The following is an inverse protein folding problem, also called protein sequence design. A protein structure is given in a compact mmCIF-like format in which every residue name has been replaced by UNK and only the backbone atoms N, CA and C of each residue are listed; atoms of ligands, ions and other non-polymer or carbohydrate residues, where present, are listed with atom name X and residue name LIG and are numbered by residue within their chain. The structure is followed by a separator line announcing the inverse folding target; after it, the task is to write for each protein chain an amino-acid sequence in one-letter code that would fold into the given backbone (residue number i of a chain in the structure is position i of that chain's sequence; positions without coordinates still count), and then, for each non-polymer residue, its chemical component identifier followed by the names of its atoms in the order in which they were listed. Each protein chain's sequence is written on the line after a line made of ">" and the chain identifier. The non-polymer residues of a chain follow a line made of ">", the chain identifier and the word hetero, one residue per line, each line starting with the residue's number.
data_IF_372687886264
#
_entry.id   IF_372687886264
#
_cell.length_a   1.000
_cell.length_b   1.000
_cell.length_c   1.000
_cell.angle_alpha   90.00
_cell.angle_beta   90.00
_cell.angle_gamma   90.00
#
_symmetry.space_group_name_H-M   'P 1'
#
loop_
_entity.id
_entity.type
_entity.pdbx_description
1 polymer ?
#
# COMPACT_ATOMS: atom_id res chain seq x y z
N UNK A 1 17.29 -4.10 39.69
CA UNK A 1 17.62 -2.94 39.13
C UNK A 1 17.70 -3.28 37.87
N UNK A 2 16.49 -2.90 36.83
CA UNK A 2 15.93 -3.75 35.68
C UNK A 2 16.65 -2.09 35.03
N UNK A 3 17.40 -2.86 33.93
CA UNK A 3 18.23 -1.90 32.82
C UNK A 3 16.76 -0.96 31.79
N UNK A 4 16.76 0.32 32.66
CA UNK A 4 16.13 1.46 31.49
C UNK A 4 17.19 1.54 30.41
N UNK A 5 18.16 1.17 30.18
CA UNK A 5 19.17 1.60 29.30
C UNK A 5 18.88 1.90 27.90
N UNK A 6 18.10 0.95 27.10
CA UNK A 6 18.41 1.01 25.41
C UNK A 6 17.22 1.53 25.20
N UNK A 7 17.39 3.32 24.75
CA UNK A 7 16.68 3.60 23.76
C UNK A 7 15.79 2.83 22.62
N UNK A 8 14.29 2.62 22.79
CA UNK A 8 14.10 1.95 21.75
C UNK A 8 14.19 2.14 20.44
N UNK A 9 14.38 1.22 19.50
CA UNK A 9 14.67 1.61 18.15
C UNK A 9 13.85 2.71 17.45
N UNK A 10 13.90 3.63 16.70
CA UNK A 10 12.53 4.50 15.53
C UNK A 10 12.49 4.10 14.53
N UNK A 11 11.38 3.52 14.52
CA UNK A 11 10.83 3.23 13.15
C UNK A 11 9.91 3.87 12.20
N UNK A 12 10.67 4.90 11.70
CA UNK A 12 9.89 5.85 10.43
C UNK A 12 8.89 5.19 9.69
N UNK A 13 7.47 5.14 9.36
CA UNK A 13 5.92 4.68 8.61
C UNK A 13 5.42 5.64 7.55
N UNK A 14 6.40 6.03 6.50
CA UNK A 14 5.37 6.94 5.58
C UNK A 14 4.28 6.21 4.89
N UNK A 15 3.36 6.94 5.54
CA UNK A 15 1.96 6.23 5.36
C UNK A 15 1.34 5.34 6.31
N UNK A 16 2.06 5.50 7.55
CA UNK A 16 1.24 4.96 8.74
C UNK A 16 0.07 4.84 8.63
N UNK A 17 -0.26 6.19 8.91
CA UNK A 17 -1.95 6.49 8.60
C UNK A 17 -2.97 5.49 7.85
N UNK A 18 -2.49 4.91 6.71
CA UNK A 18 -3.33 4.40 5.67
C UNK A 18 -3.38 3.34 6.24
N UNK A 19 -4.50 2.18 4.89
CA UNK A 19 -4.73 0.47 5.35
C UNK A 19 -4.33 0.31 5.74
N UNK A 20 -2.81 -0.54 5.02
CA UNK A 20 -1.70 -1.08 5.38
C UNK A 20 -0.92 -0.59 6.62
N UNK A 21 -0.82 0.89 6.85
CA UNK A 21 0.35 1.64 7.28
C UNK A 21 -0.71 1.32 8.68
N UNK A 22 -1.65 0.84 8.95
CA UNK A 22 -2.34 0.82 10.63
C UNK A 22 -1.75 -0.70 10.91
N UNK A 23 -1.86 -1.65 10.07
CA UNK A 23 -1.35 -2.54 10.73
C UNK A 23 0.44 -3.13 10.30
N UNK A 24 0.59 -2.34 10.12
CA UNK A 24 1.76 -2.06 10.15
C UNK A 24 2.64 -1.23 11.82
N UNK A 25 2.45 -0.29 11.84
CA UNK A 25 2.40 0.33 12.84
C UNK A 25 1.82 -0.54 13.97
N UNK A 26 0.84 -1.47 14.32
CA UNK A 26 0.49 -2.29 15.37
C UNK A 26 1.05 -3.20 15.13
N UNK A 27 2.07 -3.87 14.18
CA UNK A 27 3.13 -5.07 14.03
C UNK A 27 3.97 -4.69 14.99
N UNK A 28 4.65 -3.28 14.90
CA UNK A 28 6.02 -2.61 15.11
C UNK A 28 5.88 -2.44 16.22
N UNK A 29 4.51 -1.65 17.37
CA UNK A 29 4.33 -1.39 18.49
C UNK A 29 4.10 -2.18 19.24
N UNK A 30 3.81 -3.94 18.79
CA UNK A 30 3.78 -4.78 19.48
C UNK A 30 4.90 -5.59 19.89
N UNK A 31 6.01 -5.12 18.82
CA UNK A 31 7.92 -5.90 19.29
C UNK A 31 8.87 -4.79 19.78
N UNK A 32 7.97 -3.57 20.33
CA UNK A 32 8.65 -2.59 21.16
C UNK A 32 9.08 -1.66 20.69
N UNK A 33 9.15 -1.44 19.36
CA UNK A 33 9.87 -0.24 18.63
C UNK A 33 8.97 1.06 18.99
N UNK A 34 9.73 2.36 18.69
CA UNK A 34 8.75 3.92 18.92
C UNK A 34 8.77 3.87 17.85
N UNK A 35 7.85 4.34 16.92
CA UNK A 35 7.28 4.37 15.62
C UNK A 35 6.85 5.61 15.77
N UNK A 36 7.21 6.11 14.24
CA UNK A 36 7.35 7.66 13.92
C UNK A 36 5.94 7.52 12.45
N UNK A 37 4.86 7.94 12.81
CA UNK A 37 3.78 8.22 11.65
C UNK A 37 4.03 8.93 10.64
N UNK A 38 4.93 9.16 9.91
CA UNK A 38 4.71 10.06 8.68
C UNK A 38 4.19 10.26 7.46
N UNK A 39 2.83 11.06 7.79
CA UNK A 39 1.63 11.41 7.32
C UNK A 39 1.38 13.17 7.21
N UNK A 40 0.44 12.95 6.22
CA UNK A 40 0.31 14.64 5.24
C UNK A 40 -0.37 15.33 6.42
N UNK A 41 -1.71 14.27 7.08
CA UNK A 41 -2.47 14.91 8.37
C UNK A 41 -2.50 14.60 9.76
N UNK A 42 -1.68 14.54 10.27
CA UNK A 42 -0.91 14.19 11.65
C UNK A 42 -2.63 13.98 12.75
N UNK A 43 -3.34 15.43 12.48
CA UNK A 43 -4.27 15.57 12.92
C UNK A 43 -5.51 14.65 13.04
N UNK A 44 -5.72 14.06 11.84
CA UNK A 44 -6.83 12.85 11.17
C UNK A 44 -5.54 11.57 11.82
N UNK A 45 -4.52 11.70 12.29
CA UNK A 45 -4.28 9.88 12.35
C UNK A 45 -4.03 9.77 14.05
N UNK A 46 -5.26 10.01 15.11
CA UNK A 46 -5.89 9.76 16.22
C UNK A 46 -5.58 8.01 16.12
N UNK A 47 -5.95 7.39 15.31
CA UNK A 47 -6.47 6.22 15.51
C UNK A 47 -5.43 5.58 15.46
N UNK A 48 -4.61 5.73 15.41
CA UNK A 48 -3.14 5.34 15.16
C UNK A 48 -2.40 5.09 16.81
N UNK A 49 -2.81 6.02 17.51
CA UNK A 49 -2.12 5.73 19.15
C UNK A 49 -2.30 5.19 19.70
N UNK A 50 -3.37 4.33 20.19
CA UNK A 50 -4.16 3.14 20.68
C UNK A 50 -3.45 1.73 20.37
N UNK A 51 -2.59 1.76 19.01
CA UNK A 51 -2.22 0.67 18.65
C UNK A 51 -0.90 0.09 19.82
N UNK A 52 -0.28 1.14 20.71
CA UNK A 52 1.08 0.43 21.19
C UNK A 52 0.67 1.22 22.61
N UNK A 53 1.86 1.42 23.32
CA UNK A 53 1.66 2.09 24.62
C UNK A 53 1.89 3.85 24.50
N UNK A 54 1.88 3.82 25.79
CA UNK A 54 2.04 6.16 25.58
C UNK A 54 3.38 6.23 25.30
N UNK A 55 3.66 7.48 24.68
CA UNK A 55 4.47 7.67 23.88
C UNK A 55 4.87 6.66 22.59
N UNK A 56 4.74 5.61 22.37
CA UNK A 56 5.46 4.70 21.20
C UNK A 56 5.57 5.50 20.39
N UNK A 57 3.68 5.68 19.75
CA UNK A 57 3.32 5.95 18.26
C UNK A 57 3.07 7.37 18.52
N UNK A 58 4.11 8.08 17.41
CA UNK A 58 3.52 9.67 17.24
C UNK A 58 3.43 10.26 16.18
N UNK A 59 2.29 10.38 15.27
CA UNK A 59 2.10 10.85 14.12
C UNK A 59 3.14 12.51 13.83
N UNK A 60 3.20 12.25 13.25
CA UNK A 60 4.09 13.98 12.78
C UNK A 60 4.15 13.89 10.86
N UNK A 61 4.42 15.59 10.74
CA UNK A 61 3.54 15.73 9.27
C UNK A 61 4.73 15.73 8.15
N UNK A 62 4.60 14.80 7.42
CA UNK A 62 5.29 14.75 6.19
C UNK A 62 4.44 14.80 4.62
N UNK A 63 5.27 14.96 3.88
CA UNK A 63 4.67 15.04 2.26
C UNK A 63 6.21 14.17 1.23
N UNK A 64 6.36 13.20 1.03
CA UNK A 64 6.79 12.85 0.51
C UNK A 64 7.05 13.42 -1.00
N UNK A 65 6.48 14.21 -1.26
CA UNK A 65 6.73 15.46 -2.40
C UNK A 65 7.69 16.84 -2.22
N UNK A 66 7.49 16.60 -0.86
CA UNK A 66 8.45 17.49 -0.06
C UNK A 66 9.30 17.75 0.45
N UNK A 67 10.80 17.41 -0.10
CA UNK A 67 11.86 17.31 0.83
C UNK A 67 12.17 17.21 1.90
N UNK A 68 12.27 18.54 2.45
CA UNK A 68 12.70 19.24 3.62
C UNK A 68 12.10 18.02 4.81
N UNK A 69 10.57 18.45 4.80
CA UNK A 69 9.28 17.35 5.31
C UNK A 69 9.62 15.82 5.69
N UNK A 70 10.42 15.02 4.51
CA UNK A 70 10.58 13.77 4.55
C UNK A 70 12.08 14.05 5.14
N UNK A 71 12.98 14.70 4.98
CA UNK A 71 14.22 15.26 5.65
C UNK A 71 14.43 14.88 7.74
N UNK A 72 13.25 15.71 7.73
CA UNK A 72 12.81 15.67 8.97
C UNK A 72 11.94 14.81 9.69
N UNK A 73 11.39 14.68 9.07
CA UNK A 73 10.93 13.16 9.31
C UNK A 73 11.65 11.52 9.59
N UNK A 74 12.82 11.53 9.42
CA UNK A 74 13.46 10.56 9.26
C UNK A 74 14.73 10.73 10.10
N UNK A 75 14.84 11.86 10.42
CA UNK A 75 15.80 11.78 12.00
C UNK A 75 15.41 11.34 13.05
N UNK A 76 17.32 10.64 13.52
CA UNK A 76 17.26 9.23 14.14
C UNK A 76 16.31 7.99 13.78
N UNK A 77 16.01 7.80 13.19
CA UNK A 77 15.50 6.89 12.88
C UNK A 77 16.78 5.78 12.04
N UNK A 78 16.53 3.83 12.66
CA UNK A 78 16.73 3.25 12.92
C UNK A 78 16.37 2.41 11.54
N UNK A 79 15.02 2.86 11.14
CA UNK A 79 14.24 1.78 9.94
C UNK A 79 13.74 2.46 9.50
N UNK A 80 13.37 2.90 7.75
CA UNK A 80 11.99 3.66 7.46
C UNK A 80 11.31 2.74 6.39
N UNK A 81 10.16 2.28 6.63
CA UNK A 81 9.09 2.19 5.71
C UNK A 81 8.37 2.90 5.19
N UNK A 82 8.54 2.67 3.59
CA UNK A 82 7.53 3.85 2.73
C UNK A 82 6.36 2.80 1.93
N UNK A 83 5.22 3.02 2.64
CA UNK A 83 3.82 2.51 2.28
C UNK A 83 3.09 3.76 1.41
N UNK A 84 3.90 4.66 1.07
CA UNK A 84 2.98 5.73 -0.05
C UNK A 84 2.49 5.19 -0.92
N UNK A 85 1.55 5.16 -1.56
CA UNK A 85 0.53 5.05 -2.72
C UNK A 85 -0.31 5.88 -2.95
N UNK A 86 -0.60 6.05 -4.58
CA UNK A 86 -1.64 6.94 -4.64
C UNK A 86 -2.72 5.45 -5.94
N UNK A 87 -3.59 5.48 -6.15
CA UNK A 87 -4.13 4.62 -6.88
C UNK A 87 -4.81 5.54 -8.05
N UNK A 88 -4.77 6.47 -7.97
CA UNK A 88 -5.59 8.00 -9.12
C UNK A 88 -4.81 9.00 -8.51
N UNK A 89 -4.48 9.76 -10.10
CA UNK A 89 -3.91 10.93 -9.76
C UNK A 89 -5.29 12.06 -9.68
N UNK A 90 -5.11 13.09 -8.03
CA UNK A 90 -5.85 14.27 -8.38
C UNK A 90 -4.68 15.81 -7.62
N UNK A 91 -5.50 16.54 -8.03
CA UNK A 91 -4.68 17.97 -8.28
C UNK A 91 -2.61 17.57 -8.36
N UNK A 92 -2.05 18.27 -7.35
CA UNK A 92 -1.10 18.10 -7.22
C UNK A 92 -0.41 16.47 -6.72
N UNK A 93 -1.38 15.32 -6.43
CA UNK A 93 -0.93 14.24 -6.46
C UNK A 93 -1.19 13.24 -7.73
N UNK A 94 0.71 13.60 -8.39
CA UNK A 94 0.80 12.98 -9.47
C UNK A 94 1.32 11.09 -9.24
N UNK A 95 0.98 10.12 -10.00
CA UNK A 95 1.91 9.27 -10.03
C UNK A 95 3.37 9.24 -10.12
N UNK A 96 4.21 9.92 -10.80
CA UNK A 96 5.43 10.28 -10.96
C UNK A 96 6.10 10.91 -9.88
N UNK A 97 4.96 11.83 -8.94
CA UNK A 97 5.60 12.90 -7.51
C UNK A 97 5.54 12.15 -6.72
N UNK A 98 4.61 11.25 -6.43
CA UNK A 98 4.67 10.09 -5.47
C UNK A 98 5.57 8.84 -5.43
N UNK A 99 5.23 8.13 -6.56
CA UNK A 99 6.03 6.68 -6.56
C UNK A 99 7.69 6.65 -7.13
N UNK A 100 7.96 7.53 -8.01
CA UNK A 100 9.40 8.09 -8.10
C UNK A 100 9.82 9.06 -7.49
N UNK A 101 9.18 10.07 -7.26
CA UNK A 101 10.22 11.54 -6.88
C UNK A 101 9.89 10.78 -5.37
N UNK A 102 9.05 10.48 -4.97
CA UNK A 102 8.50 10.53 -3.28
C UNK A 102 9.34 9.29 -3.09
N UNK A 103 9.23 8.46 -3.64
CA UNK A 103 10.53 6.84 -3.15
C UNK A 103 11.90 7.21 -3.12
N UNK A 104 12.31 8.15 -4.09
CA UNK A 104 13.95 8.69 -3.96
C UNK A 104 13.88 8.94 -2.91
N UNK A 105 13.00 10.66 -2.68
CA UNK A 105 13.53 10.98 -1.54
C UNK A 105 13.19 10.26 -0.39
N UNK A 106 12.30 9.43 -0.11
CA UNK A 106 12.56 8.86 1.03
C UNK A 106 14.13 8.08 1.29
N UNK A 107 14.23 7.27 -0.25
CA UNK A 107 15.26 6.70 0.46
C UNK A 107 16.67 7.41 0.44
N UNK A 108 16.74 8.69 -0.04
CA UNK A 108 18.02 9.27 0.12
C UNK A 108 18.21 9.82 1.65
N UNK A 109 17.15 10.38 2.19
CA UNK A 109 16.53 10.84 3.50
C UNK A 109 17.02 9.34 4.85
N UNK A 110 16.38 8.19 4.23
CA UNK A 110 16.87 7.31 4.60
C UNK A 110 18.44 6.72 4.99
N UNK A 111 18.79 6.65 3.66
CA UNK A 111 20.49 6.87 3.94
C UNK A 111 20.75 8.07 4.30
N UNK A 112 20.75 9.25 4.27
CA UNK A 112 21.34 10.91 5.31
C UNK A 112 21.73 10.44 6.47
N UNK A 113 20.94 9.21 7.15
CA UNK A 113 20.37 9.10 8.95
C UNK A 113 21.00 7.60 9.17
N UNK A 114 21.29 6.81 8.20
CA UNK A 114 21.96 5.30 8.01
C UNK A 114 21.04 4.53 8.46
N UNK A 115 19.71 4.94 7.75
CA UNK A 115 18.54 3.70 8.49
C UNK A 115 18.61 2.89 7.16
N UNK A 116 18.12 1.40 8.08
CA UNK A 116 17.66 0.82 6.89
C UNK A 116 16.16 1.11 5.52
N UNK A 117 16.03 0.24 4.66
CA UNK A 117 14.32 0.96 4.09
C UNK A 117 14.20 -0.23 3.61
N UNK A 118 12.44 -0.23 4.21
CA UNK A 118 11.44 -1.23 3.44
C UNK A 118 10.46 -0.79 2.74
N UNK A 119 10.39 -0.79 1.34
CA UNK A 119 9.64 -0.41 -0.29
C UNK A 119 8.08 -1.21 0.20
N UNK A 120 6.90 -0.48 -0.46
CA UNK A 120 5.82 -1.23 -0.50
C UNK A 120 5.89 -0.84 -2.50
N UNK A 121 6.21 -1.42 -2.80
CA UNK A 121 5.36 -1.29 -4.55
C UNK A 121 4.17 -2.28 -4.67
N UNK A 122 3.67 -2.95 -6.25
CA UNK A 122 2.69 -3.42 -6.20
C UNK A 122 3.31 -4.35 -7.32
N UNK A 123 2.36 -5.22 -7.31
CA UNK A 123 2.56 -6.56 -7.76
C UNK A 123 2.27 -5.99 -9.66
N UNK A 124 3.51 -6.93 -10.80
CA UNK A 124 3.17 -6.06 -11.91
C UNK A 124 3.72 -4.82 -12.13
N UNK A 125 4.54 -4.62 -11.26
CA UNK A 125 5.20 -3.02 -11.28
C UNK A 125 6.45 -3.55 -12.83
N UNK A 126 6.08 -2.78 -13.66
CA UNK A 126 6.89 -2.85 -14.80
C UNK A 126 7.10 -1.67 -15.95
N UNK A 127 8.67 -1.22 -15.61
CA UNK A 127 9.27 0.01 -16.54
C UNK A 127 8.57 -0.06 -18.01
N UNK A 128 8.18 -0.90 -18.44
CA UNK A 128 7.91 -1.12 -19.90
C UNK A 128 6.19 -1.05 -19.92
N UNK A 129 5.19 -1.37 -18.77
CA UNK A 129 4.08 -1.02 -18.81
C UNK A 129 2.99 -0.38 -19.10
N UNK A 130 2.18 -0.52 -20.14
CA UNK A 130 1.51 0.19 -20.67
C UNK A 130 0.45 1.18 -19.65
N UNK A 131 0.59 0.76 -18.26
CA UNK A 131 -0.26 1.48 -17.06
C UNK A 131 0.69 1.97 -16.39
N UNK A 132 0.71 3.59 -16.41
CA UNK A 132 1.25 4.63 -15.78
C UNK A 132 1.41 4.27 -13.73
N UNK A 133 0.79 3.84 -13.23
CA UNK A 133 0.79 3.46 -12.17
C UNK A 133 1.59 2.07 -11.99
N UNK A 134 1.63 1.40 -12.95
CA UNK A 134 3.03 0.02 -12.58
C UNK A 134 4.29 0.93 -13.20
N UNK A 135 4.45 1.18 -14.33
CA UNK A 135 5.73 1.86 -14.53
C UNK A 135 6.25 2.87 -13.73
N UNK A 136 5.54 4.14 -13.10
CA UNK A 136 5.80 4.56 -11.77
C UNK A 136 6.34 4.11 -11.00
N UNK A 137 5.50 3.22 -10.07
CA UNK A 137 6.06 2.23 -9.27
C UNK A 137 7.50 1.62 -9.56
N UNK A 138 7.45 0.62 -10.95
CA UNK A 138 8.92 0.30 -11.13
C UNK A 138 9.89 1.16 -11.00
N UNK A 139 9.95 2.50 -11.39
CA UNK A 139 10.36 4.17 -11.50
C UNK A 139 11.24 3.91 -9.96
N UNK A 140 10.30 3.74 -9.18
CA UNK A 140 10.35 4.31 -7.97
C UNK A 140 11.16 2.73 -6.92
N UNK A 141 10.61 1.70 -7.47
CA UNK A 141 11.44 0.77 -7.04
C UNK A 141 13.09 0.82 -7.48
N UNK A 142 13.63 1.25 -8.64
CA UNK A 142 14.75 1.66 -9.00
C UNK A 142 15.51 2.51 -8.89
N UNK A 143 14.76 4.05 -8.03
CA UNK A 143 15.46 4.71 -7.31
C UNK A 143 15.89 4.59 -6.15
N UNK A 144 14.76 4.27 -5.38
CA UNK A 144 14.98 2.48 -4.18
C UNK A 144 16.91 2.23 -4.26
N UNK A 145 16.51 1.26 -5.27
CA UNK A 145 17.85 0.42 -5.12
C UNK A 145 18.96 1.05 -5.68
N UNK A 146 19.09 1.91 -6.57
CA UNK A 146 20.01 2.85 -6.93
C UNK A 146 20.41 4.34 -5.84
N UNK A 147 19.65 4.36 -4.81
CA UNK A 147 20.25 4.84 -3.60
C UNK A 147 20.63 3.96 -2.69
N UNK A 148 19.69 2.43 -1.99
CA UNK A 148 19.94 2.12 -0.78
C UNK A 148 19.79 0.24 -1.07
N UNK A 149 21.03 -0.05 -1.98
CA UNK A 149 21.48 -1.12 -2.55
C UNK A 149 20.45 -2.48 -1.85
N UNK A 150 20.86 -2.43 -0.25
CA UNK A 150 20.33 -3.37 0.52
C UNK A 150 19.18 -3.25 0.88
N UNK A 151 17.93 -2.51 0.35
CA UNK A 151 16.85 -1.65 0.68
C UNK A 151 15.83 -3.51 -0.01
N UNK A 152 14.74 -3.65 0.99
CA UNK A 152 13.86 -4.79 0.72
C UNK A 152 12.85 -4.05 0.08
N UNK A 153 12.13 -4.88 -0.95
CA UNK A 153 11.04 -4.21 -1.78
C UNK A 153 10.27 -5.57 -1.80
N UNK A 154 9.01 -5.06 -1.11
CA UNK A 154 7.51 -5.96 -1.45
C UNK A 154 6.43 -5.32 -2.51
N UNK A 155 5.99 -6.63 -3.40
CA UNK A 155 5.19 -5.99 -4.44
C UNK A 155 4.36 -7.15 -3.46
N UNK A 156 2.88 -6.09 -3.22
CA UNK A 156 1.95 -7.92 -2.61
C UNK A 156 0.95 -7.46 -3.36
N UNK A 157 0.21 -8.45 -3.56
CA UNK A 157 -0.93 -8.54 -4.32
C UNK A 157 -2.34 -7.59 -3.72
N UNK A 158 -3.33 -7.76 -4.42
CA UNK A 158 -4.61 -7.18 -3.67
C UNK A 158 -4.61 -7.51 -2.22
N UNK A 159 -4.29 -6.59 -1.70
CA UNK A 159 -4.18 -6.77 0.00
C UNK A 159 -5.86 -6.75 0.49
N UNK A 160 -6.39 -7.47 1.44
CA UNK A 160 -7.48 -7.19 2.24
C UNK A 160 -7.55 -7.71 3.35
N UNK A 161 -8.81 -6.98 4.40
CA UNK A 161 -8.81 -6.26 5.62
C UNK A 161 -10.13 -5.71 5.78
N UNK A 162 -10.27 -5.47 7.30
CA UNK A 162 -11.49 -4.60 7.70
C UNK A 162 -11.57 -3.42 7.08
N UNK A 163 -10.34 -2.71 6.82
CA UNK A 163 -10.56 -1.37 6.24
C UNK A 163 -9.96 -1.38 4.58
N UNK A 164 -9.96 -2.33 3.72
CA UNK A 164 -9.57 -2.59 2.54
C UNK A 164 -10.33 -1.87 1.56
N UNK A 165 -9.89 -0.69 0.68
CA UNK A 165 -11.17 -0.27 -0.52
C UNK A 165 -11.37 -0.89 -2.02
N UNK A 166 -11.12 -2.36 -1.97
CA UNK A 166 -11.34 -3.12 -3.23
C UNK A 166 -12.27 -3.85 -2.86
N UNK A 167 -12.52 -4.99 -1.80
CA UNK A 167 -13.89 -5.92 -1.07
C UNK A 167 -14.76 -4.71 -0.59
N UNK A 168 -14.16 -3.75 0.45
CA UNK A 168 -15.14 -2.56 0.83
C UNK A 168 -16.22 -1.90 0.12
N UNK A 169 -15.45 -1.90 -0.97
CA UNK A 169 -16.45 -1.39 -2.07
C UNK A 169 -17.46 -1.55 -2.99
N UNK A 170 -17.24 -3.08 -3.27
CA UNK A 170 -18.17 -4.03 -3.87
C UNK A 170 -19.05 -4.47 -2.68
N UNK A 171 -18.70 -4.11 -1.87
CA UNK A 171 -19.83 -5.05 -0.33
C UNK A 171 -20.71 -3.92 -0.01
N UNK A 172 -19.85 -2.44 0.21
CA UNK A 172 -20.89 -1.42 0.33
C UNK A 172 -22.37 -1.56 -0.96
N UNK A 173 -21.87 -1.47 -2.27
CA UNK A 173 -22.06 -1.35 -3.55
C UNK A 173 -23.23 -2.49 -3.30
N UNK A 174 -23.09 -4.00 -2.79
CA UNK A 174 -23.62 -4.74 -2.87
C UNK A 174 -25.71 -4.53 -1.60
N UNK A 175 -24.95 -3.85 -0.70
CA UNK A 175 -26.31 -3.53 0.21
C UNK A 175 -27.14 -2.69 -0.31
N UNK A 176 -27.12 -1.68 -1.67
CA UNK A 176 -28.04 -0.90 -2.54
C UNK A 176 -28.40 -1.60 -4.20
N UNK A 177 -27.78 -2.28 -4.51
CA UNK A 177 -27.48 -2.53 -5.67
C UNK A 177 -27.88 -3.78 -5.98
N UNK A 178 -28.97 -4.52 -6.74
CA UNK A 178 -29.03 -5.97 -6.67
C UNK A 178 -28.13 -6.79 -7.85
N UNK A 179 -27.36 -5.46 -8.39
CA UNK A 179 -26.14 -6.54 -9.56
C UNK A 179 -25.04 -6.01 -9.00
N UNK A 180 -23.92 -6.69 -9.62
CA UNK A 180 -22.17 -6.20 -9.11
C UNK A 180 -21.61 -6.39 -10.48
N UNK A 181 -20.91 -5.50 -10.99
CA UNK A 181 -20.30 -5.85 -11.92
C UNK A 181 -19.27 -5.90 -11.88
N UNK A 182 -18.75 -7.44 -13.08
CA UNK A 182 -17.73 -8.00 -13.69
C UNK A 182 -16.41 -7.46 -14.20
N UNK A 183 -16.01 -6.92 -14.27
CA UNK A 183 -15.35 -6.04 -15.36
C UNK A 183 -14.38 -7.33 -16.09
N UNK A 184 -14.40 -7.22 -17.12
CA UNK A 184 -14.06 -7.98 -18.03
C UNK A 184 -14.41 -9.11 -18.10
N UNK A 185 -15.41 -9.92 -17.65
CA UNK A 185 -16.30 -11.17 -17.46
C UNK A 185 -15.67 -11.73 -16.37
N UNK A 186 -15.09 -10.99 -15.54
CA UNK A 186 -14.40 -11.56 -14.27
C UNK A 186 -13.20 -12.98 -13.96
N UNK A 187 -12.84 -13.04 -15.10
CA UNK A 187 -12.03 -14.33 -15.50
C UNK A 187 -10.58 -13.98 -15.20
N UNK A 188 -9.98 -12.68 -15.24
CA UNK A 188 -8.29 -12.30 -14.27
C UNK A 188 -8.72 -12.83 -13.10
N UNK A 189 -7.33 -13.00 -12.84
CA UNK A 189 -6.94 -14.31 -11.60
C UNK A 189 -6.07 -13.09 -10.87
N UNK A 190 -6.84 -13.05 -9.64
CA UNK A 190 -5.55 -12.46 -8.02
C UNK A 190 -5.66 -13.48 -6.98
N UNK A 191 -4.47 -13.18 -6.17
CA UNK A 191 -4.08 -13.87 -5.29
C UNK A 191 -4.30 -13.02 -3.81
N UNK A 192 -5.30 -12.69 -3.63
CA UNK A 192 -5.72 -11.92 -2.42
C UNK A 192 -4.58 -12.14 -1.21
N UNK A 193 -3.97 -11.12 -0.79
CA UNK A 193 -3.14 -11.07 0.68
C UNK A 193 -3.54 -10.88 1.87
N UNK A 194 -3.56 -11.21 2.63
CA UNK A 194 -4.12 -10.90 4.29
C UNK A 194 -3.10 -9.64 4.68
N UNK A 195 -3.29 -8.73 4.76
CA UNK A 195 -3.24 -7.21 5.62
C UNK A 195 -2.31 -7.17 6.29
N UNK A 196 -2.84 -8.06 7.15
CA UNK A 196 -1.94 -8.75 8.47
C UNK A 196 -0.63 -9.52 8.16
N UNK A 197 -0.64 -10.40 7.44
CA UNK A 197 0.44 -11.02 6.54
C UNK A 197 1.58 -10.36 6.02
N UNK A 198 1.55 -9.49 5.19
CA UNK A 198 1.91 -8.27 4.92
C UNK A 198 2.52 -7.49 5.65
N UNK A 199 1.79 -7.07 7.42
CA UNK A 199 2.57 -6.48 7.85
C UNK A 199 3.46 -7.01 8.79
N UNK A 200 3.26 -7.90 8.99
CA UNK A 200 4.34 -9.23 9.60
C UNK A 200 5.35 -9.57 8.87
N UNK A 201 5.25 -9.58 7.57
CA UNK A 201 6.22 -9.32 6.32
C UNK A 201 7.23 -8.39 6.69
N UNK A 202 6.56 -7.15 6.78
CA UNK A 202 7.45 -5.78 6.78
C UNK A 202 8.24 -5.84 8.35
N UNK A 203 7.62 -6.27 9.12
CA UNK A 203 7.86 -6.15 10.40
C UNK A 203 9.12 -7.06 10.35
N UNK A 204 8.95 -8.10 9.89
CA UNK A 204 10.65 -9.01 10.12
C UNK A 204 11.41 -8.61 9.40
N UNK A 205 11.29 -7.59 8.01
CA UNK A 205 12.45 -7.16 7.59
C UNK A 205 12.97 -5.81 7.84
N UNK A 206 12.03 -5.36 8.76
CA UNK A 206 13.10 -4.24 9.80
C UNK A 206 13.30 -4.80 11.24
N UNK A 207 13.66 -6.45 11.20
CA UNK A 207 14.10 -7.04 12.63
C UNK A 207 15.47 -7.30 11.80
N UNK A 208 15.54 -6.90 10.51
CA UNK A 208 16.81 -7.78 9.47
C UNK A 208 16.78 -9.28 9.54
N UNK A 209 15.33 -10.09 9.39
CA UNK A 209 15.16 -11.34 9.28
C UNK A 209 14.69 -11.59 7.19
N UNK A 210 14.36 -10.30 7.26
CA UNK A 210 14.46 -10.63 5.32
C UNK A 210 15.52 -10.14 4.75
N UNK A 211 16.02 -10.78 3.43
CA UNK A 211 17.58 -10.26 3.36
C UNK A 211 17.59 -9.57 2.57
N UNK A 212 18.36 -8.17 2.71
CA UNK A 212 18.22 -7.13 1.56
C UNK A 212 18.90 -7.22 0.65
N UNK A 213 18.30 -6.14 -0.67
CA UNK A 213 18.41 -5.93 -1.98
C UNK A 213 17.64 -6.88 -2.46
N UNK A 214 16.70 -7.55 -2.36
CA UNK A 214 15.78 -7.94 -3.50
C UNK A 214 14.74 -7.53 -2.93
N UNK A 215 13.46 -8.03 -4.06
CA UNK A 215 12.12 -7.51 -4.58
C UNK A 215 11.70 -9.37 -4.27
N UNK A 216 10.50 -9.05 -3.21
CA UNK A 216 9.59 -9.93 -2.71
C UNK A 216 8.12 -9.81 -3.47
N UNK A 217 7.72 -10.90 -3.55
CA UNK A 217 6.46 -11.02 -4.43
C UNK A 217 5.39 -11.19 -3.42
N UNK A 218 4.57 -10.93 -2.61
CA UNK A 218 3.10 -11.86 -1.39
C UNK A 218 2.06 -12.39 -1.97
N UNK A 219 1.72 -12.79 -2.27
CA UNK A 219 0.60 -13.27 -2.87
C UNK A 219 -0.16 -14.14 -1.52
N UNK A 220 -1.75 -14.16 -1.55
CA UNK A 220 -2.18 -15.16 -0.61
C UNK A 220 -2.37 -16.56 -0.92
N UNK A 221 -2.97 -17.42 -0.38
CA UNK A 221 -2.94 -19.07 -0.38
C UNK A 221 -3.37 -19.31 -1.44
N UNK A 222 -4.27 -18.74 -2.09
CA UNK A 222 -5.78 -19.17 -3.05
C UNK A 222 -5.31 -18.25 -4.56
N UNK A 223 -5.46 -19.00 -5.59
CA UNK A 223 -5.38 -18.14 -6.30
C UNK A 223 -6.90 -18.02 -7.10
N UNK A 224 -7.74 -17.06 -7.30
CA UNK A 224 -9.14 -16.51 -7.25
C UNK A 224 -9.11 -15.52 -8.25
N UNK A 225 -10.01 -16.50 -9.18
CA UNK A 225 -10.59 -15.41 -10.22
C UNK A 225 -11.51 -14.27 -9.61
N UNK A 226 -11.63 -12.95 -10.60
CA UNK A 226 -12.38 -12.04 -9.80
C UNK A 226 -13.71 -12.73 -9.25
N UNK A 227 -14.53 -13.42 -10.54
CA UNK A 227 -15.94 -13.69 -10.16
C UNK A 227 -15.89 -14.31 -8.71
N UNK A 228 -15.26 -15.49 -8.50
CA UNK A 228 -14.83 -15.93 -7.60
C UNK A 228 -14.48 -15.05 -6.15
N UNK A 229 -13.95 -14.31 -5.86
CA UNK A 229 -13.51 -13.41 -5.25
C UNK A 229 -14.72 -12.57 -4.70
N UNK A 230 -15.41 -12.40 -5.41
CA UNK A 230 -17.07 -11.39 -5.58
C UNK A 230 -18.09 -12.38 -4.85
N UNK A 231 -17.94 -13.87 -5.57
CA UNK A 231 -18.46 -14.70 -4.97
C UNK A 231 -18.67 -15.31 -3.63
N UNK A 232 -17.34 -15.21 -3.20
CA UNK A 232 -16.71 -15.44 -2.09
C UNK A 232 -17.00 -14.50 -0.54
N UNK A 233 -17.13 -12.95 -1.07
CA UNK A 233 -17.61 -11.62 -0.63
C UNK A 233 -18.72 -11.54 -0.27
N UNK A 234 -19.64 -12.05 -0.75
CA UNK A 234 -21.14 -12.31 -1.13
C UNK A 234 -21.49 -13.08 -0.01
N UNK A 235 -20.99 -14.71 -0.02
CA UNK A 235 -21.45 -15.37 0.93
C UNK A 235 -20.94 -15.40 2.47
N UNK A 236 -19.63 -14.48 2.28
CA UNK A 236 -19.42 -13.67 3.62
C UNK A 236 -20.31 -12.74 4.11
N UNK A 237 -20.86 -11.92 3.54
CA UNK A 237 -21.58 -10.73 3.53
C UNK A 237 -23.51 -10.94 3.81
N UNK A 238 -23.69 -12.56 3.77
CA UNK A 238 -24.88 -12.92 3.60
C UNK A 238 -25.70 -12.27 2.73
N UNK A 239 -25.13 -12.26 1.53
CA UNK A 239 -26.35 -11.45 0.38
C UNK A 239 -25.95 -12.54 -0.93
N UNK A 240 -26.81 -12.22 -2.05
CA UNK A 240 -27.52 -12.66 -3.14
C UNK A 240 -27.18 -11.26 -3.90
N UNK A 241 -26.54 -11.41 -5.05
CA UNK A 241 -26.38 -10.23 -5.91
C UNK A 241 -25.71 -11.07 -7.61
N UNK A 242 -26.58 -10.63 -8.34
CA UNK A 242 -26.43 -10.97 -9.73
C UNK A 242 -25.04 -10.19 -10.13
N UNK A 243 -24.28 -11.15 -10.69
CA UNK A 243 -23.06 -10.67 -10.84
C UNK A 243 -22.90 -10.98 -12.68
N UNK A 244 -22.65 -9.37 -13.41
CA UNK A 244 -23.31 -9.20 -14.24
C UNK A 244 -21.73 -8.70 -15.10
N UNK A 245 -21.40 -9.27 -16.03
CA UNK A 245 -19.87 -9.28 -16.81
C UNK A 245 -20.19 -7.63 -17.88
N UNK A 246 -19.01 -6.86 -17.45
CA UNK A 246 -18.78 -5.87 -18.47
C UNK A 246 -17.44 -5.94 -19.06
N UNK A 247 -18.39 -5.76 -20.49
CA UNK A 247 -17.14 -5.88 -21.48
C UNK A 247 -15.85 -5.01 -21.27
N UNK A 248 -14.86 -5.15 -21.87
CA UNK A 248 -13.27 -3.81 -21.30
C UNK A 248 -13.91 -2.72 -22.47
N UNK A 249 -14.21 -2.74 -23.17
CA UNK A 249 -15.06 -1.73 -24.13
C UNK A 249 -15.81 -0.36 -23.47
N UNK A 250 -16.97 -1.10 -22.53
CA UNK A 250 -17.62 -0.58 -21.93
C UNK A 250 -17.08 -0.01 -20.56
N UNK A 251 -16.05 -0.64 -19.81
CA UNK A 251 -15.66 -0.50 -18.65
C UNK A 251 -14.48 1.00 -19.04
N UNK A 252 -13.53 1.17 -20.32
CA UNK A 252 -12.75 2.08 -20.53
C UNK A 252 -14.15 3.13 -20.58
N UNK A 253 -15.06 2.88 -21.32
CA UNK A 253 -16.21 4.13 -21.27
C UNK A 253 -16.36 5.07 -20.10
N UNK A 254 -17.25 4.00 -19.26
CA UNK A 254 -17.32 4.23 -17.88
C UNK A 254 -15.76 4.92 -16.87
N UNK A 255 -14.56 4.35 -17.17
CA UNK A 255 -13.39 5.12 -16.95
C UNK A 255 -13.21 6.35 -17.02
N UNK A 256 -13.97 6.34 -18.55
CA UNK A 256 -12.94 7.95 -19.18
C UNK A 256 -14.18 9.15 -18.38
N UNK A 257 -15.30 8.45 -18.04
CA UNK A 257 -16.04 9.58 -17.35
C UNK A 257 -16.01 9.33 -15.88
N UNK A 258 -16.13 8.55 -15.15
CA UNK A 258 -15.77 8.60 -13.81
C UNK A 258 -14.54 9.13 -13.50
N UNK A 259 -13.46 9.14 -13.90
CA UNK A 259 -11.95 9.37 -13.85
C UNK A 259 -12.38 11.24 -13.39
N UNK A 260 -13.31 11.92 -13.87
CA UNK A 260 -13.33 13.40 -13.52
C UNK A 260 -13.65 13.70 -12.66
N UNK A 261 -14.94 12.34 -11.41
CA UNK A 261 -15.25 12.91 -10.55
C UNK A 261 -13.95 13.15 -9.48
N UNK A 262 -13.86 13.82 -8.21
CA UNK A 262 -13.01 14.25 -7.19
C UNK A 262 -12.95 12.51 -6.66
N UNK A 263 -13.72 11.86 -6.59
CA UNK A 263 -13.06 10.34 -5.83
C UNK A 263 -13.87 9.19 -7.10
N UNK A 264 -12.97 8.80 -7.91
CA UNK A 264 -13.46 8.18 -9.22
C UNK A 264 -13.55 6.88 -8.67
N UNK A 265 -14.60 5.98 -9.11
CA UNK A 265 -14.84 4.23 -8.76
C UNK A 265 -13.85 3.46 -9.45
N UNK A 266 -13.52 4.02 -10.89
CA UNK A 266 -12.75 3.04 -12.00
C UNK A 266 -12.07 4.38 -12.88
N UNK A 267 -10.78 4.10 -12.71
CA UNK A 267 -9.70 5.00 -13.71
C UNK A 267 -9.48 3.79 -14.97
N UNK A 268 -8.96 4.65 -15.81
CA UNK A 268 -8.44 4.10 -16.93
C UNK A 268 -7.01 3.28 -17.17
N UNK A 269 -6.20 3.62 -16.27
CA UNK A 269 -5.13 2.96 -15.32
C UNK A 269 -5.88 1.63 -14.64
N UNK A 270 -6.45 1.62 -13.77
CA UNK A 270 -6.98 0.36 -13.08
C UNK A 270 -7.64 -0.67 -13.92
N UNK A 271 -8.64 -0.07 -15.27
CA UNK A 271 -9.19 -1.14 -16.16
C UNK A 271 -7.62 -1.77 -17.18
N UNK A 272 -6.94 -0.92 -17.29
CA UNK A 272 -5.65 -1.48 -17.63
C UNK A 272 -4.68 -2.82 -16.89
N UNK A 273 -4.77 -2.24 -15.49
CA UNK A 273 -4.11 -3.16 -14.19
C UNK A 273 -5.17 -4.69 -14.25
N UNK A 274 -6.01 -3.97 -14.21
CA UNK A 274 -7.25 -5.55 -14.15
C UNK A 274 -7.09 -6.41 -15.23
N UNK A 275 -6.57 -5.42 -16.28
CA UNK A 275 -6.65 -6.78 -17.95
C UNK A 275 -5.02 -8.36 -17.72
N UNK A 276 -4.34 -7.83 -16.17
CA UNK A 276 -3.31 -8.68 -16.28
C UNK A 276 -3.72 -9.60 -15.19
N UNK A 277 -2.93 -10.71 -15.02
CA UNK A 277 -3.47 -11.43 -14.19
C UNK A 277 -2.33 -10.89 -13.25
N UNK A 278 -3.23 -10.68 -11.16
CA UNK A 278 -2.47 -10.12 -10.14
C UNK A 278 -1.93 -11.27 -9.46
N UNK A 279 -1.10 -12.40 -9.89
CA UNK A 279 -0.65 -13.58 -9.02
C UNK A 279 0.68 -13.35 -9.43
N UNK A 280 1.59 -14.33 -7.88
CA UNK A 280 2.97 -14.76 -8.14
C UNK A 280 2.84 -16.00 -8.53
#
# INVERSE_FOLDING_TARGET
>A
MTEILQTPKLVVVFGGSGFVGRHVVRALAKRGYRIRVACRRPDLAGHVQPLGNVGQIQPVQANVRVRWSVDRAVQGADHVVNLVAILHETGRQKFGAVHDFGARAVAEAARSVGAGLTQISALGADLNSPSSYARTKALGEKAVFDTIADAVIFRPSINFGPEDSFFNRFANMARYSPVLPLIGGGQNKFQPVYVGDVAEAIARSVEGEVKGGQIYELGGPQVLTFKECMEEMLAVIDRRRLLVPVPWWVANIQASILQLLPNPLLTKDQVLQLREHNVV
#
